data_IF_533348951668
#
_entry.id   IF_533348951668
#
_cell.length_a   1.000
_cell.length_b   1.000
_cell.length_c   1.000
_cell.angle_alpha   90.00
_cell.angle_beta   90.00
_cell.angle_gamma   90.00
#
_symmetry.space_group_name_H-M   'P 1'
#
loop_
_entity.id
_entity.type
_entity.pdbx_description
1 polymer ?
#
# COMPACT_ATOMS: atom_id res chain seq x y z
N UNK A 1 1.35 5.35 35.95
CA UNK A 1 1.83 5.93 34.84
C UNK A 1 1.25 6.58 34.72
N UNK A 2 1.67 7.86 33.71
CA UNK A 2 1.75 9.33 33.25
C UNK A 2 1.24 9.25 32.12
N UNK A 3 0.05 9.34 31.57
CA UNK A 3 -0.42 9.70 30.30
C UNK A 3 0.23 11.43 29.89
N UNK A 4 0.21 11.69 29.17
CA UNK A 4 0.54 12.81 28.41
C UNK A 4 0.06 13.31 27.28
N UNK A 5 0.08 14.55 26.88
CA UNK A 5 -0.86 14.93 25.55
C UNK A 5 -0.07 14.22 24.12
N UNK A 6 1.20 13.56 24.39
CA UNK A 6 1.75 12.97 23.39
C UNK A 6 0.81 11.73 23.07
N UNK A 7 0.46 10.99 24.37
CA UNK A 7 -0.62 9.83 24.17
C UNK A 7 -1.22 9.92 23.47
N UNK A 8 -2.69 11.09 23.75
CA UNK A 8 -3.45 11.25 22.73
C UNK A 8 -3.31 11.76 21.79
N UNK A 9 -2.48 12.56 21.35
CA UNK A 9 -2.29 13.05 19.60
C UNK A 9 -1.89 11.68 19.11
N UNK A 10 -1.17 10.73 19.75
CA UNK A 10 -0.99 9.78 18.65
C UNK A 10 -2.16 8.90 18.39
N UNK A 11 -2.89 8.74 19.54
CA UNK A 11 -4.62 7.96 18.96
C UNK A 11 -5.49 9.06 18.12
N UNK A 12 -5.34 10.28 18.64
CA UNK A 12 -6.10 11.25 17.13
C UNK A 12 -5.80 10.67 15.57
N UNK A 13 -4.56 10.96 15.80
CA UNK A 13 -3.74 10.72 14.48
C UNK A 13 -4.31 9.47 13.48
N UNK A 14 -4.27 8.55 14.62
CA UNK A 14 -4.86 7.42 13.85
C UNK A 14 -6.44 6.75 13.99
N UNK A 15 -7.02 7.86 14.80
CA UNK A 15 -8.44 8.12 14.92
C UNK A 15 -8.63 8.49 13.53
N UNK A 16 -8.42 9.84 13.20
CA UNK A 16 -8.72 10.96 12.42
C UNK A 16 -8.31 10.02 10.87
N UNK A 17 -7.06 9.82 10.48
CA UNK A 17 -6.48 9.54 8.93
C UNK A 17 -7.46 8.40 8.57
N UNK A 18 -7.71 7.52 9.32
CA UNK A 18 -8.98 6.33 8.72
C UNK A 18 -10.33 6.91 7.80
N UNK A 19 -10.96 8.40 9.15
CA UNK A 19 -11.90 8.56 8.34
C UNK A 19 -11.53 9.06 6.78
N UNK A 20 -10.62 9.22 6.34
CA UNK A 20 -10.71 9.96 4.88
C UNK A 20 -10.40 8.44 4.13
N UNK A 21 -10.36 7.15 4.71
CA UNK A 21 -10.20 6.34 3.18
C UNK A 21 -11.70 5.99 2.79
N UNK A 22 -11.57 6.10 1.52
CA UNK A 22 -12.99 5.56 1.11
C UNK A 22 -13.42 4.40 1.22
N UNK A 23 -14.91 4.07 0.96
CA UNK A 23 -15.61 2.90 0.85
C UNK A 23 -15.40 1.93 2.43
N UNK A 24 -14.81 2.38 3.64
CA UNK A 24 -14.90 1.73 4.56
C UNK A 24 -15.98 1.57 5.72
N UNK A 25 -16.33 0.42 5.99
CA UNK A 25 -17.60 0.42 6.99
C UNK A 25 -17.27 0.90 8.16
N UNK A 26 -18.60 1.91 9.05
CA UNK A 26 -18.00 1.93 10.02
C UNK A 26 -17.16 1.40 11.09
N UNK A 27 -17.52 0.00 11.51
CA UNK A 27 -16.98 -0.70 12.34
C UNK A 27 -15.96 -0.93 12.32
N UNK A 28 -14.92 -0.56 10.91
CA UNK A 28 -13.60 -0.26 10.82
C UNK A 28 -12.77 0.53 11.09
N UNK A 29 -13.96 1.93 11.06
CA UNK A 29 -13.06 2.84 12.38
C UNK A 29 -12.66 2.92 13.57
N UNK A 30 -13.85 2.17 14.48
CA UNK A 30 -13.94 1.53 16.01
C UNK A 30 -12.18 0.97 16.31
N UNK A 31 -11.64 0.09 15.41
CA UNK A 31 -10.50 -0.91 15.42
C UNK A 31 -9.37 0.13 15.33
N UNK A 32 -8.62 0.89 14.43
CA UNK A 32 -7.98 1.72 14.37
C UNK A 32 -7.43 2.00 15.97
N UNK A 33 -8.61 2.94 16.63
CA UNK A 33 -8.68 3.71 17.75
C UNK A 33 -8.03 2.68 18.55
N UNK A 34 -8.96 1.68 19.04
CA UNK A 34 -8.58 0.45 20.19
C UNK A 34 -7.00 0.38 19.81
N UNK A 35 -6.60 -0.23 18.88
CA UNK A 35 -5.62 -0.90 18.44
C UNK A 35 -4.46 0.30 18.52
N UNK A 36 -4.92 1.28 18.65
CA UNK A 36 -3.38 2.58 18.71
C UNK A 36 -3.65 2.46 20.19
N UNK A 37 -4.84 2.79 21.21
CA UNK A 37 -4.69 3.19 22.38
C UNK A 37 -3.75 2.14 22.44
N UNK A 38 -4.33 -0.08 22.70
CA UNK A 38 -3.25 -0.96 23.29
C UNK A 38 -2.07 -0.63 22.89
N UNK A 39 -1.61 -0.53 21.85
CA UNK A 39 -0.24 -0.41 21.39
C UNK A 39 0.53 0.97 22.23
N UNK A 40 -0.03 1.78 22.12
CA UNK A 40 0.45 3.08 22.75
C UNK A 40 0.63 2.76 24.24
N UNK A 41 -0.13 2.12 25.17
CA UNK A 41 -0.15 2.13 26.26
C UNK A 41 0.84 0.99 26.64
N UNK A 42 1.19 0.36 25.47
CA UNK A 42 2.16 -0.82 25.46
C UNK A 42 3.64 -0.58 25.58
N UNK A 43 3.53 0.93 24.88
CA UNK A 43 4.91 1.28 24.77
C UNK A 43 5.03 2.59 26.28
N UNK A 44 4.32 3.03 26.48
CA UNK A 44 3.95 4.18 27.98
C UNK A 44 4.78 3.05 29.01
N UNK A 45 4.09 1.87 29.05
CA UNK A 45 4.09 0.87 30.70
C UNK A 45 5.96 -0.01 30.18
N UNK A 46 6.08 0.08 29.00
CA UNK A 46 7.56 -0.32 28.71
C UNK A 46 8.31 0.72 28.96
N UNK A 47 8.13 2.08 28.81
CA UNK A 47 8.91 3.15 28.80
C UNK A 47 9.17 3.69 30.52
N UNK A 48 8.02 3.05 30.78
CA UNK A 48 7.76 3.38 32.54
C UNK A 48 8.77 2.77 33.22
N UNK A 49 9.61 1.47 33.00
CA UNK A 49 10.60 0.93 33.58
C UNK A 49 11.95 1.61 32.90
N UNK A 50 12.50 2.88 32.42
CA UNK A 50 13.45 3.39 32.26
C UNK A 50 13.36 4.15 33.20
N UNK A 51 14.41 4.08 33.98
CA UNK A 51 14.84 5.05 35.08
C UNK A 51 14.91 6.73 34.61
N UNK A 52 15.80 6.66 33.63
CA UNK A 52 15.82 8.38 33.15
C UNK A 52 14.53 8.80 32.62
N UNK A 53 14.10 10.04 33.35
CA UNK A 53 12.98 11.01 32.93
C UNK A 53 13.18 11.22 31.52
N UNK A 54 14.52 11.89 31.00
CA UNK A 54 15.17 12.46 30.16
C UNK A 54 15.02 11.16 29.13
N UNK A 55 15.31 10.43 28.52
CA UNK A 55 15.07 9.51 28.04
C UNK A 55 13.68 8.97 27.59
N UNK A 56 12.80 8.97 28.42
CA UNK A 56 11.58 8.69 28.55
C UNK A 56 10.93 10.00 27.62
N UNK A 57 11.44 11.00 27.97
CA UNK A 57 10.65 12.20 27.22
C UNK A 57 11.14 12.31 25.70
N UNK A 58 12.20 11.56 25.47
CA UNK A 58 13.22 11.65 23.97
C UNK A 58 12.22 10.86 23.15
N UNK A 59 11.82 9.42 23.72
CA UNK A 59 11.70 8.55 23.22
C UNK A 59 10.27 8.83 22.57
N UNK A 60 9.55 9.00 23.30
CA UNK A 60 7.80 10.02 23.34
C UNK A 60 8.10 10.56 22.46
N UNK A 61 8.77 11.94 22.47
CA UNK A 61 8.74 12.51 21.03
C UNK A 61 8.58 12.16 20.13
N UNK A 62 9.91 11.17 19.64
CA UNK A 62 10.22 10.74 18.65
C UNK A 62 9.27 9.82 18.34
N UNK A 63 8.49 8.83 18.61
CA UNK A 63 7.63 8.27 18.48
C UNK A 63 6.57 8.33 18.06
N UNK A 64 6.12 10.17 18.32
CA UNK A 64 4.70 11.31 18.03
C UNK A 64 5.16 11.51 16.43
N UNK A 65 6.58 12.21 16.40
CA UNK A 65 6.62 12.70 14.94
C UNK A 65 7.12 11.91 14.27
N UNK A 66 7.61 10.84 14.63
CA UNK A 66 7.48 9.95 13.43
C UNK A 66 6.14 9.08 12.98
N UNK A 67 5.01 8.77 14.05
CA UNK A 67 3.77 8.67 14.04
C UNK A 67 3.03 9.97 13.17
N UNK A 68 3.46 11.79 13.12
CA UNK A 68 2.60 12.39 12.12
C UNK A 68 3.72 12.14 10.95
N UNK A 69 4.90 11.95 10.97
CA UNK A 69 5.32 11.99 9.32
C UNK A 69 4.32 10.70 9.21
N UNK A 70 5.03 9.71 9.33
CA UNK A 70 3.67 8.33 8.32
C UNK A 70 2.38 8.64 8.58
N UNK A 71 1.62 9.49 9.17
CA UNK A 71 0.12 9.92 9.29
C UNK A 71 0.11 10.80 8.30
N UNK A 72 0.89 11.61 7.46
CA UNK A 72 1.01 12.49 6.58
C UNK A 72 1.15 11.72 4.97
N UNK A 73 1.79 10.84 4.94
CA UNK A 73 2.52 9.81 4.05
C UNK A 73 0.77 9.21 4.05
N UNK A 74 0.19 8.61 4.82
CA UNK A 74 -0.89 7.49 5.03
C UNK A 74 -1.73 8.85 4.14
N UNK A 75 -2.20 9.95 4.96
CA UNK A 75 -2.79 10.82 4.21
C UNK A 75 -3.09 11.12 2.79
N UNK A 76 -1.46 11.42 2.44
CA UNK A 76 -1.18 11.96 0.94
C UNK A 76 -1.58 10.82 0.31
N UNK A 77 -1.18 9.32 0.33
CA UNK A 77 -1.64 8.46 -0.45
C UNK A 77 -3.20 8.24 -0.26
N UNK A 78 -3.87 8.28 0.50
CA UNK A 78 -5.33 8.50 0.53
C UNK A 78 -5.71 9.46 -0.25
N UNK A 79 -5.65 10.50 -0.27
CA UNK A 79 -5.77 11.77 -0.95
C UNK A 79 -5.46 11.47 -2.51
N UNK A 80 -4.62 11.13 -3.20
CA UNK A 80 -4.00 10.76 -4.31
C UNK A 80 -4.29 9.50 -5.06
N UNK A 81 -4.16 8.41 -3.92
CA UNK A 81 -4.37 6.97 -4.56
C UNK A 81 -5.63 5.96 -4.16
N UNK A 82 -6.89 7.04 -3.23
CA UNK A 82 -7.89 6.53 -2.50
C UNK A 82 -7.11 5.11 -1.58
N UNK A 83 -6.01 4.47 -1.23
CA UNK A 83 -5.64 3.52 -0.48
C UNK A 83 -4.69 4.22 0.51
N UNK A 84 -5.09 3.72 1.86
CA UNK A 84 -3.36 4.18 2.42
C UNK A 84 -2.48 3.83 2.37
N UNK A 85 -1.31 3.49 3.20
CA UNK A 85 -0.41 2.85 2.98
C UNK A 85 -0.51 1.30 2.81
N UNK A 86 0.14 0.85 1.87
CA UNK A 86 0.47 -0.66 1.53
C UNK A 86 1.33 -1.47 0.97
N UNK A 87 1.58 -2.52 1.45
CA UNK A 87 2.42 -3.33 0.64
C UNK A 87 3.00 -2.84 -1.00
N UNK A 88 1.79 -2.72 -2.26
CA UNK A 88 1.45 -2.48 -3.44
C UNK A 88 2.29 -1.37 -3.42
N UNK A 89 2.10 -0.18 -2.92
CA UNK A 89 2.66 1.14 -2.87
C UNK A 89 4.14 0.99 -3.17
N UNK A 90 4.73 0.17 -2.16
CA UNK A 90 6.35 -0.29 -1.69
C UNK A 90 6.51 -0.55 -2.99
N UNK A 91 5.67 -2.05 -3.25
CA UNK A 91 6.09 -2.81 -4.53
C UNK A 91 6.67 -1.63 -6.02
N UNK A 92 5.71 -1.23 -6.35
CA UNK A 92 5.87 0.01 -6.72
C UNK A 92 7.19 0.88 -6.95
N UNK A 93 7.32 1.40 -6.17
CA UNK A 93 8.54 2.26 -5.55
C UNK A 93 9.73 1.11 -5.10
N UNK A 94 9.77 -0.05 -5.00
CA UNK A 94 10.91 -0.89 -5.22
C UNK A 94 10.98 -1.12 -6.98
N UNK A 95 10.46 -1.49 -7.74
CA UNK A 95 10.23 -1.80 -9.13
C UNK A 95 10.76 -1.05 -10.04
N UNK A 96 10.29 0.34 -9.87
CA UNK A 96 10.58 1.69 -10.00
C UNK A 96 12.35 2.21 -9.93
N UNK A 97 12.22 2.78 -11.17
CA UNK A 97 13.78 3.43 -11.28
C UNK A 97 13.70 4.83 -10.34
N UNK A 98 15.12 5.22 -10.00
CA UNK A 98 15.32 6.79 -8.90
C UNK A 98 14.62 7.82 -9.69
N UNK A 99 14.91 8.08 -10.95
CA UNK A 99 14.28 9.44 -11.67
C UNK A 99 12.74 9.46 -11.83
N UNK A 100 11.66 8.14 -12.12
CA UNK A 100 11.01 7.94 -12.27
C UNK A 100 10.41 8.26 -10.89
N UNK A 101 10.53 7.70 -9.77
CA UNK A 101 10.54 8.62 -8.38
C UNK A 101 10.72 9.84 -8.18
N UNK A 102 11.82 10.65 -8.73
CA UNK A 102 11.23 11.72 -8.57
C UNK A 102 10.47 12.63 -9.00
N UNK A 103 10.63 12.62 -10.64
CA UNK A 103 9.84 13.12 -11.24
C UNK A 103 8.68 13.08 -10.88
N UNK A 104 7.71 11.70 -10.11
CA UNK A 104 6.43 11.18 -9.68
C UNK A 104 6.49 12.01 -8.62
N UNK A 105 7.33 12.45 -7.12
CA UNK A 105 7.11 13.18 -6.54
C UNK A 105 6.99 14.67 -6.65
N UNK A 106 7.99 15.45 -7.77
CA UNK A 106 7.88 16.33 -8.14
C UNK A 106 6.22 16.59 -8.78
N UNK A 107 5.87 15.97 -9.51
CA UNK A 107 4.79 16.45 -10.09
C UNK A 107 3.77 16.22 -9.00
N UNK A 108 3.38 15.31 -7.98
CA UNK A 108 2.82 15.29 -7.08
C UNK A 108 2.51 16.50 -5.90
N UNK A 109 3.54 16.75 -5.53
CA UNK A 109 4.35 17.66 -5.07
C UNK A 109 3.78 19.74 -5.27
N UNK A 110 3.93 19.70 -6.90
CA UNK A 110 3.41 20.99 -7.56
C UNK A 110 1.63 21.13 -7.70
N UNK A 111 0.82 19.65 -7.29
CA UNK A 111 -0.51 19.81 -7.44
C UNK A 111 -1.61 21.27 -5.98
N UNK A 112 -1.97 21.73 -6.65
CA UNK A 112 -2.19 22.48 -5.33
C UNK A 112 -2.94 21.95 -4.39
N UNK A 113 -3.98 21.34 -4.94
CA UNK A 113 -4.41 20.22 -3.55
C UNK A 113 -3.89 19.40 -2.65
N UNK A 114 -2.52 18.92 -3.04
CA UNK A 114 -1.35 17.87 -2.34
C UNK A 114 -0.42 19.34 -1.38
N UNK A 115 -0.51 20.77 -2.08
CA UNK A 115 0.43 21.58 -1.13
C UNK A 115 -0.74 22.50 -0.26
N UNK A 116 -1.96 22.64 -0.48
CA UNK A 116 -3.07 22.86 1.12
C UNK A 116 -2.73 22.11 1.36
N UNK A 117 -2.89 20.82 1.28
CA UNK A 117 -2.45 19.36 2.23
C UNK A 117 -1.46 19.52 3.06
N UNK A 118 -0.32 19.96 2.50
CA UNK A 118 1.47 20.24 3.24
C UNK A 118 0.77 21.34 4.42
N UNK A 119 0.00 22.15 4.15
CA UNK A 119 0.24 23.55 4.65
C UNK A 119 -1.06 22.93 6.06
N UNK A 120 -1.85 23.04 5.86
CA UNK A 120 -3.07 22.38 6.88
C UNK A 120 -2.30 21.62 7.26
N UNK A 121 -1.73 20.49 7.57
CA UNK A 121 -0.56 19.09 8.03
C UNK A 121 0.12 20.06 8.94
N UNK A 122 0.92 20.58 8.35
CA UNK A 122 2.09 21.21 8.94
C UNK A 122 1.17 22.47 10.10
N UNK A 123 0.08 23.35 9.86
CA UNK A 123 -0.16 23.53 10.61
C UNK A 123 -0.93 22.99 12.00
N UNK A 124 -1.78 22.03 11.61
CA UNK A 124 -2.30 21.25 12.82
C UNK A 124 -1.03 20.48 13.49
N UNK A 125 0.23 20.40 12.68
CA UNK A 125 1.52 20.10 13.65
C UNK A 125 1.73 20.82 14.55
N UNK A 126 2.09 21.50 14.18
CA UNK A 126 2.78 23.06 14.58
C UNK A 126 1.83 23.72 16.09
N UNK A 127 0.22 23.63 15.68
CA UNK A 127 -0.40 24.13 16.55
C UNK A 127 -0.45 23.53 17.79
N UNK A 128 -0.31 21.86 17.64
CA UNK A 128 -0.26 21.00 18.97
C UNK A 128 0.96 21.19 19.80
N UNK A 129 1.92 21.29 19.64
CA UNK A 129 3.39 21.47 19.93
C UNK A 129 3.04 23.14 20.88
N UNK A 130 2.56 24.02 20.13
CA UNK A 130 1.96 25.43 20.69
C UNK A 130 1.21 25.11 21.96
N UNK A 131 0.34 24.14 22.19
CA UNK A 131 -0.77 23.91 23.14
C UNK A 131 0.06 23.78 24.28
N UNK A 132 0.66 24.61 25.38
CA UNK A 132 0.97 24.64 26.65
C UNK A 132 0.17 23.84 27.85
N UNK A 133 -1.10 23.64 27.40
CA UNK A 133 -1.96 22.65 28.21
C UNK A 133 -1.67 20.94 28.52
N UNK A 134 -0.87 20.64 29.16
CA UNK A 134 -0.66 19.37 29.40
C UNK A 134 -1.84 18.97 29.68
N UNK A 135 -2.86 18.03 29.24
CA UNK A 135 -3.49 16.63 29.79
C UNK A 135 -2.58 15.46 30.32
N UNK A 136 -2.79 15.23 31.32
CA UNK A 136 -1.87 14.69 32.21
C UNK A 136 -3.02 13.95 32.57
N UNK A 137 -3.12 12.36 32.51
CA UNK A 137 -3.99 11.07 33.14
C UNK A 137 -2.94 10.47 34.19
N UNK A 138 -2.82 10.00 35.56
CA UNK A 138 -2.76 9.32 36.47
C UNK A 138 -3.11 7.94 36.51
N UNK A 139 -2.35 6.87 35.68
CA UNK A 139 -3.11 5.52 36.05
C UNK A 139 -2.12 4.80 36.62
N UNK A 140 -3.08 4.09 37.55
CA UNK A 140 -2.32 2.88 38.39
C UNK A 140 -1.69 1.58 37.50
N UNK A 141 -0.39 1.70 37.65
CA UNK A 141 0.24 0.43 37.02
C UNK A 141 0.09 -0.59 37.66
N UNK A 142 -0.74 -1.25 38.50
CA UNK A 142 -1.09 -2.26 38.03
C UNK A 142 -2.06 -2.89 37.33
N UNK A 143 -2.78 -2.15 37.16
CA UNK A 143 -4.36 -2.26 36.95
C UNK A 143 -4.01 -2.01 35.38
N UNK A 144 -2.79 -1.45 35.05
CA UNK A 144 -2.64 -1.63 33.17
C UNK A 144 -2.11 -2.31 33.29
N UNK A 145 -1.05 -2.98 34.00
CA UNK A 145 -0.27 -4.19 33.78
C UNK A 145 -1.44 -5.57 33.91
N UNK A 146 -2.46 -5.53 34.50
CA UNK A 146 -4.18 -6.76 34.65
C UNK A 146 -4.65 -6.35 33.28
N UNK A 147 -4.42 -5.28 32.68
CA UNK A 147 -5.59 -4.78 31.40
C UNK A 147 -4.41 -5.05 30.21
N UNK A 148 -3.53 -5.16 29.74
CA UNK A 148 -2.71 -5.03 28.84
C UNK A 148 -2.42 -6.76 28.82
N UNK A 149 -2.05 -8.01 30.07
CA UNK A 149 -2.29 -9.24 30.16
C UNK A 149 -3.63 -9.59 29.67
N UNK A 150 -4.93 -9.39 29.46
CA UNK A 150 -6.18 -9.51 29.59
C UNK A 150 -6.38 -9.19 28.02
N UNK A 151 -5.53 -8.34 27.68
CA UNK A 151 -5.77 -7.69 25.83
C UNK A 151 -4.58 -9.14 25.29
N UNK A 152 -3.48 -9.48 25.88
CA UNK A 152 -2.57 -10.24 25.00
C UNK A 152 -3.32 -11.87 25.16
N UNK A 153 -3.96 -12.53 25.84
CA UNK A 153 -4.60 -13.03 26.15
C UNK A 153 -6.05 -13.42 25.32
N UNK A 154 -6.64 -12.65 24.97
CA UNK A 154 -7.66 -11.68 24.12
C UNK A 154 -7.12 -12.23 22.58
N UNK A 155 -6.15 -11.64 22.32
CA UNK A 155 -5.54 -11.47 21.08
C UNK A 155 -5.03 -12.96 20.18
N UNK A 156 -4.33 -14.13 21.53
CA UNK A 156 -4.03 -14.86 21.81
C UNK A 156 -5.10 -16.03 21.41
N UNK A 157 -6.26 -16.03 21.89
CA UNK A 157 -7.47 -16.67 21.74
C UNK A 157 -7.71 -16.09 20.00
N UNK A 158 -7.99 -15.21 19.85
CA UNK A 158 -8.20 -14.59 18.08
C UNK A 158 -7.44 -15.17 17.08
N UNK A 159 -5.75 -15.35 17.72
CA UNK A 159 -4.92 -15.71 16.61
C UNK A 159 -5.10 -17.00 16.40
N UNK A 160 -5.18 -17.96 17.74
CA UNK A 160 -5.66 -19.84 17.58
C UNK A 160 -6.50 -19.70 16.72
N UNK A 161 -7.78 -19.06 17.11
CA UNK A 161 -9.16 -19.26 16.09
C UNK A 161 -9.02 -18.51 14.38
N UNK A 162 -8.34 -17.48 14.39
CA UNK A 162 -7.78 -17.01 12.80
C UNK A 162 -6.72 -18.90 12.06
N UNK A 163 -5.77 -19.45 13.12
CA UNK A 163 -5.31 -20.35 12.58
C UNK A 163 -6.34 -21.54 12.02
N UNK A 164 -6.49 -21.77 13.32
CA UNK A 164 -7.71 -23.21 13.44
C UNK A 164 -8.60 -23.22 12.10
N UNK A 165 -9.32 -22.21 11.97
CA UNK A 165 -10.36 -21.94 10.65
C UNK A 165 -9.90 -21.80 9.10
N UNK A 166 -8.55 -21.85 9.18
CA UNK A 166 -7.65 -22.59 7.97
C UNK A 166 -8.12 -21.03 6.77
N UNK A 167 -8.55 -19.64 7.42
CA UNK A 167 -8.07 -18.43 6.14
C UNK A 167 -7.14 -18.26 5.44
N UNK A 168 -7.34 -18.04 4.72
CA UNK A 168 -6.26 -18.21 3.96
C UNK A 168 -5.06 -17.40 4.10
N UNK A 169 -5.18 -16.09 5.64
CA UNK A 169 -3.90 -15.93 6.44
C UNK A 169 -4.26 -16.45 8.02
N UNK A 170 -3.08 -16.84 7.95
CA UNK A 170 -3.58 -17.88 9.10
C UNK A 170 -2.95 -16.79 10.55
N UNK A 171 -3.07 -15.47 10.10
CA UNK A 171 -2.65 -14.41 11.53
C UNK A 171 -3.91 -13.10 11.24
N UNK A 172 -4.76 -13.38 10.54
CA UNK A 172 -5.28 -12.17 9.64
C UNK A 172 -6.18 -11.18 10.97
N UNK A 173 -6.16 -11.45 12.15
CA UNK A 173 -6.26 -10.44 12.84
C UNK A 173 -5.10 -9.51 13.80
N UNK A 174 -3.83 -10.56 13.96
CA UNK A 174 -2.91 -9.63 14.31
C UNK A 174 -2.48 -8.90 12.92
N UNK A 175 -2.67 -9.24 11.60
CA UNK A 175 -2.03 -8.66 10.54
C UNK A 175 -2.72 -7.53 10.47
N UNK A 176 -4.35 -7.34 10.97
CA UNK A 176 -5.30 -6.15 11.02
C UNK A 176 -4.38 -5.35 12.29
N UNK A 177 -4.25 -5.80 13.02
CA UNK A 177 -3.98 -4.85 14.28
C UNK A 177 -2.75 -4.26 13.80
N UNK A 178 -1.45 -4.58 13.36
CA UNK A 178 -0.28 -4.10 12.52
C UNK A 178 -0.57 -3.40 11.48
N UNK A 179 -1.80 -3.73 10.50
CA UNK A 179 -2.08 -2.16 9.58
C UNK A 179 -2.93 -1.45 10.02
N UNK A 180 -3.40 -1.51 11.02
CA UNK A 180 -4.39 -0.34 11.67
C UNK A 180 -3.77 1.02 12.22
N UNK A 181 -2.38 1.05 12.71
CA UNK A 181 -1.89 2.10 13.21
C UNK A 181 -0.66 2.23 12.14
N UNK A 182 -0.25 3.29 11.99
CA UNK A 182 0.45 4.22 10.81
C UNK A 182 2.06 3.65 10.95
N UNK A 183 2.83 3.72 12.09
CA UNK A 183 3.72 3.27 12.39
C UNK A 183 3.94 1.90 12.43
N UNK A 184 2.98 1.09 12.34
CA UNK A 184 3.42 -0.46 12.55
C UNK A 184 3.32 -0.77 10.85
N UNK A 185 2.19 -0.12 10.53
CA UNK A 185 1.61 -0.33 9.21
C UNK A 185 2.28 0.04 7.96
N UNK A 186 3.13 1.02 8.38
CA UNK A 186 4.52 1.53 7.27
C UNK A 186 5.38 0.20 7.46
N UNK A 187 5.99 -0.60 8.73
CA UNK A 187 6.67 -1.46 8.54
C UNK A 187 6.47 -2.60 7.89
N UNK A 188 5.19 -2.75 8.19
CA UNK A 188 4.60 -3.80 7.62
C UNK A 188 4.64 -3.99 6.24
N UNK A 189 4.07 -3.12 5.68
CA UNK A 189 4.24 -2.91 4.19
C UNK A 189 5.25 -3.13 3.38
N UNK A 190 6.43 -2.35 3.78
CA UNK A 190 8.02 -2.41 3.83
C UNK A 190 8.77 -3.76 3.65
N UNK A 191 7.92 -4.21 4.61
CA UNK A 191 8.88 -5.97 5.28
C UNK A 191 8.13 -6.81 4.28
N UNK A 192 6.38 -6.68 3.84
CA UNK A 192 6.12 -7.34 2.89
C UNK A 192 6.75 -7.39 1.68
N UNK A 193 6.50 -6.12 1.38
CA UNK A 193 6.67 -5.65 -0.02
C UNK A 193 8.33 -6.35 -0.38
N UNK A 194 9.66 -5.90 0.45
CA UNK A 194 10.75 -6.70 0.04
C UNK A 194 10.59 -8.28 -0.05
N UNK A 195 9.87 -9.24 1.04
CA UNK A 195 9.39 -10.44 1.26
C UNK A 195 8.60 -11.10 -0.51
N UNK A 196 7.81 -10.25 -1.30
CA UNK A 196 7.65 -10.36 -2.06
C UNK A 196 8.15 -9.91 -3.49
N UNK A 197 9.14 -9.58 -3.12
CA UNK A 197 10.15 -8.73 -4.03
C UNK A 197 10.70 -9.92 -4.85
N UNK A 198 11.29 -10.55 -3.03
CA UNK A 198 12.39 -11.52 -3.19
C UNK A 198 11.77 -12.81 -3.83
N UNK A 199 10.70 -13.38 -3.25
CA UNK A 199 9.74 -14.14 -3.81
C UNK A 199 9.39 -14.27 -5.25
N UNK A 200 9.27 -13.18 -5.92
CA UNK A 200 9.64 -13.08 -7.37
C UNK A 200 10.61 -13.27 -7.65
N UNK A 201 11.37 -12.46 -7.15
CA UNK A 201 13.13 -12.77 -7.66
C UNK A 201 13.74 -14.22 -8.03
N UNK A 202 13.13 -15.17 -7.20
CA UNK A 202 13.05 -16.50 -6.69
C UNK A 202 12.72 -17.37 -8.29
N UNK A 203 11.28 -16.92 -7.91
CA UNK A 203 10.53 -17.69 -9.01
C UNK A 203 11.08 -17.07 -10.79
N UNK A 204 11.24 -16.07 -11.05
CA UNK A 204 12.21 -15.71 -12.32
C UNK A 204 13.19 -16.53 -12.17
N UNK A 205 14.23 -16.68 -11.28
CA UNK A 205 15.47 -17.55 -11.35
C UNK A 205 14.82 -18.73 -11.80
N UNK A 206 14.02 -19.27 -11.44
CA UNK A 206 13.66 -20.95 -11.31
C UNK A 206 12.83 -20.81 -12.69
N UNK A 207 12.32 -20.09 -13.77
CA UNK A 207 12.19 -20.17 -14.55
C UNK A 207 13.58 -19.70 -15.81
N UNK A 208 14.04 -19.31 -15.43
CA UNK A 208 15.13 -18.90 -15.84
C UNK A 208 16.16 -20.24 -16.25
N UNK A 209 16.50 -20.76 -14.73
CA UNK A 209 17.30 -22.30 -14.92
C UNK A 209 16.07 -23.63 -15.61
N UNK A 210 15.37 -23.54 -15.32
CA UNK A 210 14.42 -24.60 -15.64
C UNK A 210 14.22 -24.48 -17.54
N UNK A 211 14.29 -23.07 -18.02
CA UNK A 211 14.86 -22.48 -19.42
C UNK A 211 16.15 -22.81 -19.85
N UNK A 212 17.13 -22.95 -19.11
CA UNK A 212 18.25 -23.29 -19.38
C UNK A 212 18.53 -24.41 -19.40
N UNK A 213 17.60 -25.33 -18.86
CA UNK A 213 17.47 -27.05 -18.60
C UNK A 213 16.58 -27.59 -19.36
N UNK A 214 16.36 -27.20 -20.31
CA UNK A 214 14.99 -27.98 -21.82
C UNK A 214 14.86 -29.06 -21.14
N UNK A 215 14.23 -29.57 -20.47
CA UNK A 215 13.72 -31.40 -20.76
C UNK A 215 13.10 -31.73 -21.54
N UNK A 216 12.96 -30.75 -22.70
CA UNK A 216 11.81 -30.82 -23.70
C UNK A 216 13.01 -30.46 -24.96
N UNK A 217 13.63 -30.85 -25.85
CA UNK A 217 13.93 -30.54 -27.22
C UNK A 217 13.28 -30.09 -28.12
N UNK A 218 13.26 -29.45 -28.99
CA UNK A 218 13.08 -29.02 -30.40
C UNK A 218 14.01 -30.56 -30.86
N UNK A 219 13.76 -31.97 -30.88
CA UNK A 219 14.47 -32.36 -31.29
C UNK A 219 15.20 -32.59 -33.02
N UNK A 220 14.08 -31.87 -33.79
CA UNK A 220 14.63 -31.06 -35.03
C UNK A 220 14.00 -29.97 -35.26
N UNK A 221 15.08 -28.36 -35.32
CA UNK A 221 14.18 -27.07 -35.66
C UNK A 221 13.68 -27.80 -37.32
N UNK A 222 12.73 -27.51 -38.01
CA UNK A 222 12.60 -27.34 -39.27
C UNK A 222 11.96 -26.32 -39.41
N UNK A 223 11.87 -24.83 -39.18
CA UNK A 223 11.44 -23.47 -39.10
C UNK A 223 11.67 -23.07 -40.56
N UNK A 224 11.54 -22.70 -41.41
CA UNK A 224 11.72 -22.06 -42.16
C UNK A 224 11.93 -20.31 -41.99
N UNK A 225 11.06 -20.24 -41.11
CA UNK A 225 11.22 -18.87 -40.42
C UNK A 225 12.71 -18.49 -39.93
N UNK A 226 13.00 -17.18 -40.38
CA UNK A 226 14.38 -16.78 -39.78
C UNK A 226 14.59 -15.73 -38.61
N UNK A 227 13.38 -15.05 -38.86
CA UNK A 227 13.52 -14.40 -37.56
C UNK A 227 12.09 -14.40 -36.70
N UNK A 228 12.07 -14.07 -35.68
CA UNK A 228 10.64 -14.12 -34.98
C UNK A 228 10.20 -12.34 -33.58
N UNK A 229 10.03 -11.73 -34.55
CA UNK A 229 9.64 -10.71 -33.79
C UNK A 229 8.10 -10.74 -33.10
N UNK A 230 8.51 -10.30 -31.34
CA UNK A 230 7.30 -10.13 -30.69
C UNK A 230 7.36 -8.84 -30.38
N UNK A 231 6.27 -8.13 -30.50
CA UNK A 231 5.58 -6.80 -30.08
C UNK A 231 4.44 -6.97 -29.02
N UNK A 232 5.34 -6.66 -27.57
CA UNK A 232 4.25 -6.72 -26.21
C UNK A 232 3.84 -5.01 -26.03
N UNK A 233 2.54 -4.46 -26.40
CA UNK A 233 1.88 -2.84 -26.17
C UNK A 233 1.40 -3.56 -24.30
N UNK A 234 1.73 -2.12 -24.06
CA UNK A 234 0.83 -1.81 -23.45
C UNK A 234 -0.21 -0.74 -23.12
N UNK A 235 -1.42 -0.83 -22.31
CA UNK A 235 -2.69 -0.28 -22.47
C UNK A 235 -3.24 0.09 -23.81
N UNK A 236 -3.26 -0.94 -24.64
CA UNK A 236 -3.35 -0.64 -26.02
C UNK A 236 -4.84 -1.41 -26.50
N UNK A 237 -6.12 -0.75 -26.45
CA UNK A 237 -7.30 -1.18 -26.61
C UNK A 237 -7.78 -1.51 -27.98
N UNK A 238 -8.33 -2.75 -28.19
CA UNK A 238 -8.90 -2.25 -29.89
C UNK A 238 -9.59 -1.14 -29.79
N UNK A 239 -10.63 -1.21 -29.40
CA UNK A 239 -11.58 -0.42 -29.13
C UNK A 239 -11.35 1.32 -29.69
N UNK A 240 -10.08 1.46 -29.31
CA UNK A 240 -9.39 2.85 -29.91
C UNK A 240 -8.70 2.63 -31.15
N UNK A 241 -8.65 1.98 -31.81
CA UNK A 241 -7.61 1.69 -33.00
C UNK A 241 -8.40 1.41 -34.24
N UNK A 242 -7.89 2.07 -35.32
CA UNK A 242 -8.37 2.26 -36.67
C UNK A 242 -8.17 0.91 -37.59
N UNK A 243 -7.18 0.11 -37.12
CA UNK A 243 -7.41 -1.05 -37.64
C UNK A 243 -8.19 -2.20 -37.19
N UNK A 244 -8.92 -1.85 -36.00
CA UNK A 244 -10.10 -2.71 -35.46
C UNK A 244 -11.43 -1.83 -36.02
N UNK A 245 -11.59 -0.82 -36.69
CA UNK A 245 -13.11 -0.02 -36.99
C UNK A 245 -13.01 1.05 -35.93
N UNK A 246 -12.33 1.60 -35.52
CA UNK A 246 -12.07 3.18 -34.52
C UNK A 246 -12.35 4.35 -35.73
N UNK A 247 -13.06 5.17 -35.89
CA UNK A 247 -13.51 6.13 -36.91
C UNK A 247 -12.24 6.94 -37.33
N UNK A 248 -11.10 7.42 -36.07
CA UNK A 248 -10.09 8.43 -36.51
C UNK A 248 -9.02 7.23 -36.84
N UNK A 249 -8.36 7.55 -38.00
CA UNK A 249 -6.82 7.28 -38.44
C UNK A 249 -5.44 7.35 -37.55
N UNK A 250 -5.55 6.66 -36.33
CA UNK A 250 -4.99 6.64 -35.21
C UNK A 250 -3.94 5.07 -35.38
N UNK A 251 -4.28 4.54 -36.54
CA UNK A 251 -3.10 2.78 -36.51
C UNK A 251 -2.49 3.49 -38.00
N UNK A 252 -1.85 4.36 -38.73
CA UNK A 252 -1.54 4.43 -40.09
C UNK A 252 -0.34 3.55 -40.55
N UNK A 253 0.19 3.24 -39.61
CA UNK A 253 1.52 2.01 -39.55
C UNK A 253 0.90 0.69 -39.39
N UNK A 254 0.21 0.64 -38.80
CA UNK A 254 -0.31 -1.27 -38.56
C UNK A 254 -1.10 -1.10 -39.48
N UNK A 255 -2.09 -0.46 -39.98
CA UNK A 255 -2.76 -0.29 -41.65
C UNK A 255 -2.13 -0.88 -42.74
N UNK A 256 -1.17 -0.08 -42.79
CA UNK A 256 -0.28 -0.22 -44.08
C UNK A 256 0.60 -1.48 -44.00
N UNK A 257 0.89 -2.28 -42.70
CA UNK A 257 1.54 -3.54 -42.63
C UNK A 257 -0.01 -4.13 -42.85
N UNK A 258 -1.26 -3.88 -42.54
CA UNK A 258 -2.10 -5.10 -43.22
C UNK A 258 -2.46 -5.04 -44.78
N UNK A 259 -2.22 -3.79 -45.21
CA UNK A 259 -2.21 -4.05 -46.74
C UNK A 259 -0.83 -4.52 -47.19
N UNK A 260 0.36 -3.80 -46.90
CA UNK A 260 1.19 -4.90 -47.39
C UNK A 260 1.66 -6.76 -47.39
N UNK A 261 0.60 -7.15 -46.88
CA UNK A 261 1.34 -8.64 -46.28
C UNK A 261 -0.39 -8.76 -47.32
N UNK A 262 0.55 -9.30 -48.56
CA UNK A 262 -0.68 -9.82 -49.19
C UNK A 262 -0.58 -11.43 -48.99
N UNK A 263 -0.60 -12.28 -48.06
CA UNK A 263 0.03 -13.87 -47.84
C UNK A 263 0.31 -14.30 -46.77
N UNK A 264 0.08 -13.24 -45.54
CA UNK A 264 0.92 -14.33 -44.39
C UNK A 264 0.43 -13.28 -42.99
N UNK A 265 -0.48 -12.52 -43.17
CA UNK A 265 -0.68 -11.26 -41.70
C UNK A 265 -2.11 -11.82 -41.41
N UNK A 266 -2.01 -12.06 -40.18
CA UNK A 266 -3.52 -12.32 -39.67
C UNK A 266 -4.04 -11.14 -38.57
N UNK A 267 -4.72 -10.47 -38.64
CA UNK A 267 -5.79 -10.08 -37.55
C UNK A 267 -6.61 -10.34 -36.86
N UNK A 268 -6.57 -10.55 -35.76
CA UNK A 268 -7.43 -11.23 -34.80
C UNK A 268 -8.36 -10.50 -34.20
N UNK A 269 -9.59 -10.37 -34.55
CA UNK A 269 -10.47 -9.62 -34.55
C UNK A 269 -11.45 -9.99 -32.78
N UNK A 270 -10.98 -11.15 -32.86
CA UNK A 270 -11.84 -11.71 -31.38
C UNK A 270 -10.23 -12.63 -29.99
N UNK A 271 -9.35 -11.61 -29.80
CA UNK A 271 -8.86 -12.10 -28.61
C UNK A 271 -9.24 -10.96 -27.64
N UNK A 272 -9.68 -11.40 -26.81
CA UNK A 272 -9.85 -10.87 -25.20
C UNK A 272 -8.55 -11.45 -24.19
N UNK A 273 -7.92 -10.32 -23.75
CA UNK A 273 -7.70 -10.46 -22.01
C UNK A 273 -8.15 -10.70 -21.30
N UNK A 274 -7.86 -11.68 -20.08
CA UNK A 274 -8.64 -11.91 -18.98
C UNK A 274 -9.38 -11.67 -18.43
N UNK A 275 -8.83 -10.02 -18.35
CA UNK A 275 -9.39 -8.82 -17.56
C UNK A 275 -10.81 -8.30 -18.14
N UNK A 276 -11.49 -8.71 -17.02
CA UNK A 276 -13.09 -8.19 -17.48
C UNK A 276 -13.28 -6.64 -17.13
N UNK A 277 -13.62 -6.06 -18.59
CA UNK A 277 -13.85 -4.73 -18.98
C UNK A 277 -14.58 -4.44 -18.27
N UNK A 278 -13.70 -3.08 -17.65
CA UNK A 278 -14.36 -2.11 -16.69
C UNK A 278 -16.03 -1.41 -17.41
N UNK A 279 -16.98 -1.56 -17.05
CA UNK A 279 -18.12 -1.08 -17.80
C UNK A 279 -17.67 0.39 -17.89
N UNK A 280 -18.03 0.66 -19.12
CA UNK A 280 -18.09 2.11 -19.50
C UNK A 280 -19.28 3.28 -19.31
N UNK A 281 -18.95 3.87 -18.03
CA UNK A 281 -20.55 4.75 -17.13
C UNK A 281 -20.56 5.68 -18.21
N UNK A 282 -19.97 6.20 -19.08
CA UNK A 282 -20.23 7.20 -20.40
C UNK A 282 -21.34 7.28 -21.15
N UNK A 283 -22.68 6.32 -21.47
CA UNK A 283 -23.15 6.58 -22.72
C UNK A 283 -24.30 7.10 -22.28
N UNK A 284 -24.52 8.04 -20.85
CA UNK A 284 -25.72 8.50 -21.17
C UNK A 284 -25.39 10.06 -20.99
N UNK A 285 -24.90 10.85 -22.03
CA UNK A 285 -25.25 12.46 -22.16
C UNK A 285 -25.14 12.31 -23.97
N UNK A 286 -26.10 12.06 -24.37
CA UNK A 286 -27.08 12.86 -25.59
C UNK A 286 -28.53 13.20 -25.27
#
# INVERSE_FOLDING_TARGET
MILDKRFYIFILINAIIPLFTPFTKLSNYTRPVIYSFIFILIIYFLLDFLKSKKWRCIIKNIIVLFCMIVGFIDLFCIVNFNTPISPNIFDTILATQENEIKNFLRFYLQIPTNIILIIVYIGICVAFFLIKKDFILTINKKFVGIFLALAIIVLSILAIKDYVKNEINQFHTLEKLVQSINITNIFYSIITSIVQTKKYQNYMKNIESNLKNPKTYLLQNHATIPNIVIIIGESASKDFMHIYGYDLENTPHLDKAQAKVGGGGYLYLKMSSAQKPIPNKFSKLS
#
